data_IF_255186293003
#
_entry.id   IF_255186293003
#
_cell.length_a   1.000
_cell.length_b   1.000
_cell.length_c   1.000
_cell.angle_alpha   90.00
_cell.angle_beta   90.00
_cell.angle_gamma   90.00
#
_symmetry.space_group_name_H-M   'P 1'
#
loop_
_entity.id
_entity.type
_entity.pdbx_description
1 polymer ?
#
# COMPACT_ATOMS: atom_id res chain seq x y z
N UNK A 1 30.41 -0.73 17.12
CA UNK A 1 28.74 -0.62 17.45
C UNK A 1 28.15 -2.14 17.20
N UNK A 2 27.03 -2.78 18.45
CA UNK A 2 26.50 -3.45 17.95
C UNK A 2 25.13 -3.13 16.56
N UNK A 3 24.94 -4.18 15.59
CA UNK A 3 24.10 -3.26 14.33
C UNK A 3 22.70 -3.78 14.92
N UNK A 4 21.69 -2.72 14.93
CA UNK A 4 20.25 -2.60 14.93
C UNK A 4 19.51 -3.62 14.37
N UNK A 5 18.40 -4.24 14.44
CA UNK A 5 17.45 -4.40 13.60
C UNK A 5 16.59 -3.40 13.14
N UNK A 6 16.39 -3.17 12.23
CA UNK A 6 15.63 -1.75 11.70
C UNK A 6 14.74 -2.70 10.31
N UNK A 7 13.08 -1.51 10.24
CA UNK A 7 11.80 -2.20 10.09
C UNK A 7 11.80 -1.53 8.41
N UNK A 8 11.98 -0.77 8.47
CA UNK A 8 11.72 -0.07 6.82
C UNK A 8 13.31 0.07 5.40
N UNK A 9 14.20 -0.41 6.22
CA UNK A 9 15.69 0.27 5.53
C UNK A 9 16.16 -0.42 4.57
N UNK A 10 15.50 -2.07 4.78
CA UNK A 10 16.23 -3.35 4.15
C UNK A 10 15.98 -3.28 2.20
N UNK A 11 14.83 -2.47 2.16
CA UNK A 11 14.70 -2.28 0.64
C UNK A 11 15.24 -1.22 -0.22
N UNK A 12 15.44 -0.25 0.94
CA UNK A 12 15.82 1.37 0.60
C UNK A 12 17.31 1.22 0.36
N UNK A 13 18.19 0.52 0.49
CA UNK A 13 19.53 0.48 0.20
C UNK A 13 19.54 -0.38 -0.92
N UNK A 14 20.21 -0.01 -2.11
CA UNK A 14 20.44 -0.84 -3.23
C UNK A 14 21.77 -1.79 -2.98
N UNK A 15 21.64 -2.53 -2.25
CA UNK A 15 22.68 -3.95 -1.40
C UNK A 15 23.37 -3.17 -0.61
N UNK A 16 23.82 -1.47 -0.40
CA UNK A 16 24.17 -1.26 0.10
C UNK A 16 24.25 -0.57 1.70
N UNK A 17 24.36 -1.72 2.71
CA UNK A 17 23.92 -1.25 4.29
C UNK A 17 24.85 -1.11 4.95
N UNK A 18 26.23 -0.94 4.46
CA UNK A 18 27.65 -0.98 5.49
C UNK A 18 27.91 -1.63 6.68
N UNK A 19 27.20 -2.54 6.70
CA UNK A 19 27.02 -3.12 8.64
C UNK A 19 26.07 -2.62 9.03
N UNK A 20 25.27 -1.25 9.20
CA UNK A 20 24.45 -0.70 9.94
C UNK A 20 23.18 -1.32 10.53
N UNK A 21 23.11 -2.38 9.90
CA UNK A 21 22.08 -3.58 10.32
C UNK A 21 22.64 -4.97 9.91
N UNK A 22 21.95 -6.31 10.93
CA UNK A 22 22.57 -7.48 10.70
C UNK A 22 21.61 -8.48 9.92
N UNK A 23 20.12 -7.41 10.35
CA UNK A 23 19.11 -8.23 9.79
C UNK A 23 17.94 -7.54 10.11
N UNK A 24 16.56 -7.78 9.49
CA UNK A 24 15.82 -7.17 9.14
C UNK A 24 14.38 -7.98 9.73
N UNK A 25 13.56 -6.95 10.76
CA UNK A 25 11.94 -7.67 10.94
C UNK A 25 10.96 -6.58 10.27
N UNK A 26 9.65 -6.86 9.69
CA UNK A 26 9.21 -6.32 8.49
C UNK A 26 7.48 -7.08 9.21
N UNK A 27 6.61 -6.30 10.30
CA UNK A 27 5.23 -6.55 10.54
C UNK A 27 4.82 -5.40 10.12
N UNK A 28 4.00 -6.26 9.06
CA UNK A 28 2.49 -5.84 8.61
C UNK A 28 2.69 -4.59 7.54
N UNK A 29 3.73 -4.67 6.89
CA UNK A 29 3.87 -4.26 5.74
C UNK A 29 5.64 -3.97 5.47
N UNK A 30 6.37 -5.07 4.33
CA UNK A 30 7.64 -5.45 4.16
C UNK A 30 8.07 -4.97 2.42
N UNK A 31 8.60 -4.30 2.24
CA UNK A 31 8.99 -4.07 0.73
C UNK A 31 7.58 -3.51 -0.22
N UNK A 32 6.91 -2.79 0.27
CA UNK A 32 5.95 -1.92 -0.14
C UNK A 32 5.60 -0.79 0.37
N UNK A 33 6.41 0.48 0.33
CA UNK A 33 5.60 1.72 0.66
C UNK A 33 4.78 1.47 -0.92
N UNK A 34 3.41 0.93 -1.21
CA UNK A 34 2.97 1.71 -2.23
C UNK A 34 2.52 3.05 -1.75
N UNK A 35 3.25 4.11 -2.51
CA UNK A 35 2.39 5.31 -2.47
C UNK A 35 0.81 4.75 -2.95
N UNK A 36 -0.55 4.70 -1.54
CA UNK A 36 -1.35 4.77 -2.62
C UNK A 36 -2.17 5.96 -3.44
N UNK A 37 -1.34 6.38 -4.33
CA UNK A 37 -1.61 7.55 -5.22
C UNK A 37 -1.04 6.86 -6.56
N UNK A 38 -2.08 7.00 -7.41
CA UNK A 38 -1.61 6.58 -8.93
C UNK A 38 -0.38 7.55 -9.00
N UNK A 39 0.49 6.67 -9.66
CA UNK A 39 1.99 6.95 -10.16
C UNK A 39 3.09 6.56 -9.30
N UNK A 40 2.52 6.31 -7.57
CA UNK A 40 3.46 5.35 -7.14
C UNK A 40 4.68 6.20 -6.51
N UNK A 41 5.95 5.93 -6.73
CA UNK A 41 6.73 6.83 -6.12
C UNK A 41 7.25 7.70 -7.30
N UNK A 42 6.64 7.94 -8.30
CA UNK A 42 6.87 8.82 -9.49
C UNK A 42 5.56 9.90 -9.07
N UNK A 43 5.62 10.23 -7.93
CA UNK A 43 4.25 11.08 -7.71
C UNK A 43 4.72 12.67 -7.65
N UNK A 44 5.97 13.20 -8.47
CA UNK A 44 6.72 14.52 -7.90
C UNK A 44 5.84 16.07 -8.16
N UNK A 45 4.91 15.49 -9.48
CA UNK A 45 4.28 16.52 -9.67
C UNK A 45 2.62 16.71 -8.50
N UNK A 46 2.63 15.72 -8.39
CA UNK A 46 1.38 16.05 -6.70
C UNK A 46 2.37 16.14 -5.94
N UNK A 47 3.13 15.55 -5.30
CA UNK A 47 4.25 16.54 -4.16
C UNK A 47 4.53 17.87 -4.28
N UNK A 48 4.09 18.14 -5.81
CA UNK A 48 4.66 19.77 -5.53
C UNK A 48 3.58 20.19 -5.94
N UNK A 49 2.48 19.97 -6.03
CA UNK A 49 1.17 20.13 -6.09
C UNK A 49 1.04 20.90 -4.48
N UNK A 50 0.82 19.63 -3.66
CA UNK A 50 0.77 19.94 -1.92
C UNK A 50 1.72 20.74 -1.29
N UNK A 51 3.21 20.52 -1.72
CA UNK A 51 4.52 21.78 -1.57
C UNK A 51 3.47 23.12 -1.67
N UNK A 52 3.25 23.49 -3.01
CA UNK A 52 2.48 24.63 -3.64
C UNK A 52 1.02 24.91 -2.22
N UNK A 53 0.27 24.05 -1.71
CA UNK A 53 -0.67 24.16 -1.19
C UNK A 53 -0.04 24.23 0.00
N UNK A 54 1.34 23.96 0.87
CA UNK A 54 1.77 24.27 2.16
C UNK A 54 2.12 25.76 2.15
N UNK A 55 2.85 26.07 1.34
CA UNK A 55 3.68 27.16 0.80
C UNK A 55 2.63 28.91 0.76
N UNK A 56 1.09 28.13 -0.03
CA UNK A 56 -0.04 29.42 0.05
C UNK A 56 -0.93 29.30 1.44
N UNK A 57 -0.59 28.40 2.00
CA UNK A 57 -1.61 27.97 3.38
C UNK A 57 -0.43 29.03 4.47
N UNK A 58 0.67 29.46 4.24
CA UNK A 58 1.59 30.49 5.02
C UNK A 58 1.63 31.55 5.15
N UNK A 59 0.27 32.57 5.81
CA UNK A 59 0.26 33.96 5.29
C UNK A 59 1.47 34.79 4.88
N UNK A 60 2.87 34.53 5.30
CA UNK A 60 4.43 35.11 5.17
C UNK A 60 4.85 34.69 3.90
N UNK A 61 4.10 33.23 3.53
CA UNK A 61 5.34 32.73 2.43
C UNK A 61 3.80 32.39 1.07
N UNK A 62 2.69 32.72 1.16
CA UNK A 62 2.00 32.72 0.46
C UNK A 62 1.84 33.25 -1.11
N UNK A 63 2.87 34.70 -1.35
CA UNK A 63 3.46 35.16 -2.29
C UNK A 63 4.75 34.39 -3.06
N UNK A 64 5.23 33.68 -2.41
CA UNK A 64 6.32 33.06 -2.46
C UNK A 64 5.98 31.47 -3.33
N UNK A 65 4.90 31.35 -3.76
CA UNK A 65 4.52 30.10 -4.39
C UNK A 65 5.07 29.54 -5.99
N UNK A 66 5.92 28.84 -6.04
CA UNK A 66 6.86 28.55 -7.45
C UNK A 66 7.97 29.53 -7.41
N UNK A 67 8.50 29.62 -6.41
CA UNK A 67 9.79 30.80 -6.50
C UNK A 67 11.27 30.07 -5.45
N UNK A 68 12.02 30.30 -5.74
CA UNK A 68 13.05 29.77 -5.17
C UNK A 68 13.44 30.05 -4.00
N UNK A 69 12.71 30.83 -3.21
CA UNK A 69 12.52 31.41 -1.77
C UNK A 69 11.36 30.87 -1.01
N UNK A 70 10.69 30.22 -1.30
CA UNK A 70 9.58 29.72 -0.93
C UNK A 70 10.03 28.63 0.37
N UNK A 71 10.60 27.72 0.42
CA UNK A 71 11.37 26.98 1.69
C UNK A 71 12.02 27.74 2.44
N UNK A 72 12.85 28.66 2.42
CA UNK A 72 13.53 29.99 3.36
C UNK A 72 12.22 30.53 3.77
N UNK A 73 11.33 30.89 3.58
CA UNK A 73 10.07 31.48 3.56
C UNK A 73 9.44 30.84 5.14
N UNK A 74 9.19 28.83 4.48
CA UNK A 74 9.05 27.96 5.07
C UNK A 74 9.71 27.61 6.07
N UNK A 75 10.84 27.60 6.56
CA UNK A 75 11.88 27.60 7.41
C UNK A 75 12.17 28.86 8.18
N UNK A 76 11.17 29.92 8.18
CA UNK A 76 11.24 31.22 8.80
C UNK A 76 9.79 31.29 9.34
N UNK A 77 8.99 30.65 9.28
CA UNK A 77 7.19 30.67 9.39
C UNK A 77 7.41 30.19 10.96
N UNK A 78 6.22 31.17 11.60
CA UNK A 78 5.88 30.32 12.86
C UNK A 78 5.11 29.22 12.92
N UNK A 79 6.09 28.47 13.80
CA UNK A 79 5.64 26.97 14.02
C UNK A 79 4.17 26.74 14.09
N UNK A 80 3.21 27.52 15.17
CA UNK A 80 1.52 27.60 14.97
C UNK A 80 1.35 27.28 13.77
N UNK A 81 1.32 28.70 12.60
CA UNK A 81 0.97 28.25 11.32
C UNK A 81 1.42 27.21 11.02
N UNK A 82 2.75 26.87 10.65
CA UNK A 82 3.28 25.74 10.01
C UNK A 82 2.34 24.38 10.65
N UNK A 83 2.43 23.99 12.05
CA UNK A 83 1.39 23.23 12.38
C UNK A 83 0.34 22.80 12.19
N UNK A 84 -0.56 23.63 12.29
CA UNK A 84 -1.81 23.89 11.73
C UNK A 84 -2.23 24.03 10.26
N UNK A 85 -1.14 23.95 9.29
CA UNK A 85 -1.22 23.88 7.96
C UNK A 85 -0.81 22.22 7.83
N UNK A 86 0.09 21.92 8.47
CA UNK A 86 0.13 20.30 8.47
C UNK A 86 -1.10 19.94 8.53
N UNK A 87 -1.75 19.59 10.19
CA UNK A 87 -2.68 19.16 10.11
C UNK A 87 -3.75 19.00 9.10
N UNK A 88 -3.90 20.15 8.52
CA UNK A 88 -5.22 20.60 7.55
C UNK A 88 -4.18 19.35 6.08
N UNK A 89 -3.13 19.80 5.50
CA UNK A 89 -2.93 18.81 4.50
C UNK A 89 -2.44 17.37 4.94
N UNK A 90 -2.29 17.25 6.12
CA UNK A 90 -1.69 15.46 6.46
C UNK A 90 -2.59 14.41 5.48
N UNK A 91 -3.57 14.61 5.59
CA UNK A 91 -4.97 14.17 4.28
C UNK A 91 -4.46 14.13 3.12
N UNK A 92 -3.23 14.92 2.74
CA UNK A 92 -2.73 15.35 1.15
C UNK A 92 -1.71 14.11 0.91
N UNK A 93 -1.11 13.07 2.12
CA UNK A 93 -0.05 12.15 2.04
C UNK A 93 1.38 12.68 1.56
N UNK A 94 2.21 12.87 2.46
CA UNK A 94 3.42 13.30 1.74
C UNK A 94 4.26 11.68 1.67
N UNK A 95 4.37 11.55 1.08
CA UNK A 95 4.84 9.87 0.63
C UNK A 95 6.70 9.79 -0.15
N UNK A 96 7.06 8.68 0.12
CA UNK A 96 8.28 8.69 -0.35
C UNK A 96 8.26 8.60 -1.94
N UNK A 97 9.34 9.62 -2.61
CA UNK A 97 9.03 9.75 -3.71
C UNK A 97 10.95 9.13 -4.54
N UNK A 98 10.77 9.17 -5.50
CA UNK A 98 12.14 8.59 -6.15
C UNK A 98 12.83 9.89 -6.50
N UNK A 99 14.07 9.74 -5.41
CA UNK A 99 15.11 10.65 -5.33
C UNK A 99 16.61 10.47 -6.35
N UNK A 100 16.67 9.69 -6.77
CA UNK A 100 18.06 8.90 -7.72
C UNK A 100 19.14 8.48 -6.57
N UNK A 101 18.52 8.35 -5.36
CA UNK A 101 19.71 8.32 -4.41
C UNK A 101 19.27 6.92 -3.48
N UNK A 102 18.39 7.46 -2.11
CA UNK A 102 17.86 6.55 -1.66
C UNK A 102 17.23 6.10 -1.76
N UNK A 103 16.16 5.96 -2.94
CA UNK A 103 14.86 5.53 -3.55
C UNK A 103 15.45 5.73 -5.28
N UNK A 104 16.21 5.27 -5.34
CA UNK A 104 16.91 5.38 -7.10
C UNK A 104 15.86 5.01 -8.49
N UNK A 105 15.10 4.10 -7.64
CA UNK A 105 14.40 3.04 -8.88
C UNK A 105 13.28 2.43 -7.59
N UNK A 106 11.80 1.82 -8.98
CA UNK A 106 10.58 1.35 -8.14
C UNK A 106 10.97 0.17 -6.97
N UNK A 107 10.55 0.13 -6.10
CA UNK A 107 10.78 -1.23 -4.95
C UNK A 107 10.60 -2.66 -5.84
N UNK A 108 9.91 -2.96 -6.93
CA UNK A 108 9.92 -3.84 -7.46
C UNK A 108 10.62 -4.37 -8.30
N UNK A 109 11.19 -3.13 -9.09
CA UNK A 109 12.57 -3.30 -10.19
C UNK A 109 14.07 -3.29 -9.20
N UNK A 110 14.09 -2.77 -8.14
CA UNK A 110 15.32 -3.30 -7.20
C UNK A 110 15.42 -4.29 -6.81
N UNK A 111 13.82 -5.34 -6.13
CA UNK A 111 13.68 -6.49 -5.95
C UNK A 111 14.29 -7.52 -7.20
N UNK A 112 13.70 -7.45 -8.41
CA UNK A 112 13.88 -8.27 -9.00
C UNK A 112 15.04 -8.11 -9.78
N UNK A 113 15.82 -6.94 -9.26
CA UNK A 113 17.42 -7.17 -9.82
C UNK A 113 18.40 -7.45 -8.94
N UNK A 114 18.00 -7.91 -7.37
CA UNK A 114 18.72 -8.03 -6.57
C UNK A 114 19.22 -7.13 -5.76
N UNK A 115 19.00 -6.00 -6.23
CA UNK A 115 19.17 -4.76 -5.28
C UNK A 115 18.62 -4.42 -3.88
N UNK A 116 18.43 -5.41 -3.35
CA UNK A 116 18.18 -5.14 -1.94
C UNK A 116 19.49 -5.36 -0.45
N UNK A 117 19.34 -5.05 0.42
CA UNK A 117 20.41 -5.58 1.65
C UNK A 117 20.42 -7.18 1.78
N UNK A 118 21.06 -7.91 1.79
CA UNK A 118 21.28 -9.60 1.79
C UNK A 118 22.04 -10.23 3.29
N UNK A 119 20.46 -9.33 4.06
CA UNK A 119 20.63 -9.97 5.53
C UNK A 119 19.29 -10.92 5.74
N UNK A 120 19.23 -11.77 6.94
CA UNK A 120 18.10 -12.00 7.63
C UNK A 120 16.86 -11.29 7.50
N UNK A 121 16.20 -12.05 7.36
CA UNK A 121 14.67 -11.21 7.12
C UNK A 121 13.37 -12.16 7.69
N UNK A 122 12.65 -11.40 9.02
CA UNK A 122 11.12 -12.05 9.11
C UNK A 122 10.03 -10.98 9.02
N UNK A 123 9.03 -11.72 7.99
CA UNK A 123 8.55 -10.63 7.66
C UNK A 123 7.28 -11.58 8.09
N UNK A 124 6.38 -10.08 8.75
CA UNK A 124 4.91 -10.82 9.03
C UNK A 124 3.43 -9.84 8.05
N UNK A 125 2.32 -10.15 8.32
CA UNK A 125 0.94 -9.81 8.28
C UNK A 125 0.11 -10.18 9.22
N UNK A 126 -0.98 -9.81 9.46
CA UNK A 126 -2.26 -9.72 9.97
C UNK A 126 -2.70 -10.77 8.58
N UNK A 127 -4.02 -11.75 8.91
CA UNK A 127 -4.95 -12.26 8.04
C UNK A 127 -5.88 -11.06 7.51
N UNK A 128 -6.44 -10.07 8.39
CA UNK A 128 -7.33 -8.86 7.76
C UNK A 128 -6.72 -7.62 7.78
N UNK A 129 -5.03 -7.36 7.46
CA UNK A 129 -4.57 -6.04 7.09
C UNK A 129 -5.54 -4.63 6.83
N UNK A 130 -6.56 -4.84 5.58
CA UNK A 130 -7.32 -4.71 4.64
C UNK A 130 -8.23 -3.72 5.69
N UNK A 131 -9.30 -4.76 6.61
CA UNK A 131 -10.77 -4.85 7.80
C UNK A 131 -10.58 -3.16 8.20
N UNK A 132 -9.20 -2.78 8.74
CA UNK A 132 -9.76 -1.25 9.50
C UNK A 132 -9.23 -0.33 8.27
N UNK A 133 -8.90 -0.51 7.42
CA UNK A 133 -9.14 0.81 6.16
C UNK A 133 -10.26 1.07 5.59
N UNK A 134 -11.15 0.40 5.76
CA UNK A 134 -12.56 0.66 5.16
C UNK A 134 -12.02 0.57 3.99
N UNK A 135 -13.70 0.57 2.85
CA UNK A 135 -13.67 0.95 1.37
C UNK A 135 -13.05 2.53 1.81
N UNK A 136 -11.51 2.50 0.96
CA UNK A 136 -11.17 3.98 0.73
C UNK A 136 -12.20 4.54 -0.47
N UNK A 137 -13.09 4.09 -0.84
CA UNK A 137 -13.87 4.53 -1.78
C UNK A 137 -15.32 4.72 -1.51
N UNK A 138 -15.43 4.58 -0.48
CA UNK A 138 -16.96 4.28 0.13
C UNK A 138 -18.13 3.17 -0.04
N UNK A 139 -19.11 2.71 0.66
CA UNK A 139 -19.49 1.69 0.48
C UNK A 139 -19.33 0.85 -0.40
N UNK A 140 -19.10 -0.56 -0.24
CA UNK A 140 -18.97 -1.62 -1.68
C UNK A 140 -20.12 -2.25 -1.28
N UNK A 141 -21.61 -1.95 -2.01
CA UNK A 141 -22.74 -3.23 -2.15
C UNK A 141 -23.00 -3.87 -3.00
N UNK A 142 -21.90 -3.93 -4.29
CA UNK A 142 -21.78 -4.39 -5.07
C UNK A 142 -20.57 -4.52 -6.41
N UNK A 143 -20.55 -5.33 -7.45
CA UNK A 143 -19.20 -5.76 -8.05
C UNK A 143 -18.85 -4.28 -8.70
N UNK A 144 -19.67 -3.63 -8.83
CA UNK A 144 -19.58 -2.49 -10.11
C UNK A 144 -19.23 -1.17 -8.58
N UNK A 145 -19.47 -1.10 -7.34
CA UNK A 145 -18.74 -0.75 -6.47
C UNK A 145 -17.47 -1.12 -6.32
N UNK A 146 -17.31 -1.98 -5.89
CA UNK A 146 -15.48 -2.71 -6.24
C UNK A 146 -15.05 -2.21 -6.85
N UNK A 147 -15.48 -2.37 -8.45
CA UNK A 147 -15.00 -1.92 -9.98
C UNK A 147 -14.19 -0.44 -9.36
N UNK A 148 -15.32 0.64 -9.33
CA UNK A 148 -14.88 2.34 -8.89
C UNK A 148 -13.79 2.41 -7.81
N UNK A 149 -14.01 0.97 -6.33
CA UNK A 149 -13.40 1.17 -5.43
C UNK A 149 -11.90 0.97 -5.69
N UNK A 150 -11.53 -0.01 -6.47
CA UNK A 150 -10.21 -0.92 -6.96
C UNK A 150 -9.58 0.25 -7.60
N UNK A 151 -10.38 0.86 -8.74
CA UNK A 151 -9.82 1.88 -9.92
C UNK A 151 -9.27 2.97 -9.22
N UNK A 152 -9.47 3.94 -8.27
CA UNK A 152 -8.73 4.82 -7.58
C UNK A 152 -7.17 3.90 -7.48
N UNK A 153 -7.21 3.08 -6.96
CA UNK A 153 -5.69 2.44 -6.87
C UNK A 153 -5.12 2.03 -8.11
N UNK A 154 -5.83 2.09 -9.22
CA UNK A 154 -4.86 2.00 -10.08
C UNK A 154 -4.26 3.17 -11.21
N UNK A 155 -3.18 3.46 -11.55
CA UNK A 155 -2.80 4.19 -12.56
C UNK A 155 -3.31 4.43 -13.53
N UNK A 156 -3.41 5.86 -13.93
CA UNK A 156 -4.20 6.02 -15.26
C UNK A 156 -3.55 5.47 -16.23
N UNK A 157 -2.37 5.38 -16.42
CA UNK A 157 -1.95 4.40 -17.65
C UNK A 157 -1.34 3.48 -17.60
N UNK A 158 -2.25 2.46 -16.67
CA UNK A 158 -1.66 1.10 -16.67
C UNK A 158 -2.17 0.18 -17.94
N UNK A 159 -3.70 0.51 -18.25
CA UNK A 159 -3.46 0.07 -19.32
C UNK A 159 -2.62 0.12 -20.38
N UNK A 160 -2.50 1.10 -20.96
CA UNK A 160 -0.86 1.33 -21.59
C UNK A 160 0.52 0.14 -21.46
N UNK A 161 0.79 0.59 -19.66
CA UNK A 161 1.72 -0.44 -19.27
C UNK A 161 1.60 -1.57 -19.06
N UNK A 162 -0.14 -2.06 -19.34
CA UNK A 162 0.11 -3.62 -19.34
C UNK A 162 -0.28 -4.02 -20.50
N UNK A 163 -0.82 -3.23 -21.18
CA UNK A 163 -1.32 -3.86 -22.25
C UNK A 163 -2.46 -4.40 -22.84
N UNK A 164 -3.69 -4.42 -21.43
CA UNK A 164 -4.65 -4.82 -21.17
C UNK A 164 -5.40 -3.47 -21.05
N UNK A 165 -7.25 -4.15 -22.12
CA UNK A 165 -8.18 -3.10 -21.13
C UNK A 165 -8.03 -2.64 -19.89
N UNK A 166 -8.30 -1.94 -19.29
CA UNK A 166 -8.63 -1.46 -17.77
C UNK A 166 -9.51 -2.36 -17.29
N UNK A 167 -10.84 -2.50 -17.75
CA UNK A 167 -12.22 -3.52 -17.74
C UNK A 167 -11.87 -5.17 -17.50
N UNK A 168 -10.10 -5.35 -18.36
CA UNK A 168 -9.93 -6.94 -18.39
C UNK A 168 -9.11 -7.34 -16.89
N UNK A 169 -8.72 -6.05 -16.63
CA UNK A 169 -7.76 -5.85 -15.32
C UNK A 169 -8.63 -5.65 -14.01
N UNK A 170 -9.50 -5.16 -14.31
CA UNK A 170 -10.79 -5.37 -12.89
C UNK A 170 -11.80 -6.59 -13.09
N UNK A 171 -11.52 -6.83 -14.21
CA UNK A 171 -12.66 -8.49 -14.37
C UNK A 171 -11.39 -9.40 -13.55
N UNK A 172 -10.47 -9.13 -13.82
CA UNK A 172 -9.39 -10.52 -12.84
C UNK A 172 -9.38 -10.00 -11.57
N UNK A 173 -9.30 -8.69 -11.16
CA UNK A 173 -9.16 -8.70 -9.15
C UNK A 173 -10.47 -9.15 -8.99
N UNK A 174 -11.74 -9.07 -9.59
CA UNK A 174 -13.00 -9.79 -8.96
C UNK A 174 -12.94 -11.13 -9.32
N UNK A 175 -12.47 -11.82 -10.05
CA UNK A 175 -12.49 -13.16 -10.24
C UNK A 175 -11.44 -13.44 -9.02
N UNK A 176 -10.45 -12.66 -8.68
CA UNK A 176 -9.32 -12.66 -7.74
C UNK A 176 -10.01 -12.85 -6.32
N UNK A 177 -11.03 -11.76 -6.12
CA UNK A 177 -11.19 -11.26 -4.98
C UNK A 177 -13.30 -11.29 -5.16
N UNK A 178 -13.66 -12.45 -4.98
CA UNK A 178 -15.19 -12.76 -5.45
C UNK A 178 -15.52 -12.23 -4.10
N UNK A 179 -17.14 -11.62 -4.16
CA UNK A 179 -18.37 -11.78 -3.08
C UNK A 179 -18.62 -12.90 -2.78
N UNK A 180 -18.29 -13.72 -1.92
CA UNK A 180 -18.00 -14.73 -1.21
C UNK A 180 -18.03 -14.86 0.27
N UNK A 181 -19.16 -14.47 1.27
CA UNK A 181 -18.83 -13.74 2.35
C UNK A 181 -18.08 -15.14 3.36
N UNK A 182 -18.75 -16.47 2.76
CA UNK A 182 -18.11 -17.66 3.44
C UNK A 182 -16.80 -17.89 3.45
N UNK A 183 -15.73 -17.44 2.02
CA UNK A 183 -14.41 -17.53 2.04
C UNK A 183 -13.62 -16.02 2.58
N UNK A 184 -14.75 -14.83 2.83
CA UNK A 184 -13.93 -13.74 2.63
C UNK A 184 -13.38 -13.39 3.95
N UNK A 185 -12.33 -12.37 4.06
CA UNK A 185 -11.79 -11.66 5.43
C UNK A 185 -12.42 -10.63 5.87
N UNK A 186 -13.07 -10.58 7.23
CA UNK A 186 -12.25 -11.07 8.48
C UNK A 186 -13.07 -12.46 8.15
N UNK A 187 -12.62 -14.12 8.57
CA UNK A 187 -13.18 -15.03 8.15
C UNK A 187 -14.46 -15.44 9.60
N UNK A 188 -15.50 -16.09 9.06
CA UNK A 188 -16.38 -16.81 9.79
C UNK A 188 -15.74 -17.27 11.10
N UNK A 189 -15.01 -17.31 11.39
CA UNK A 189 -13.76 -18.10 12.66
C UNK A 189 -14.03 -16.98 13.60
N UNK A 190 -13.40 -15.96 13.22
CA UNK A 190 -13.21 -14.43 13.41
C UNK A 190 -13.83 -13.75 14.01
N UNK A 191 -15.07 -13.11 13.06
CA UNK A 191 -16.30 -12.45 12.91
C UNK A 191 -17.79 -13.57 12.65
N UNK A 192 -18.16 -14.08 13.24
CA UNK A 192 -19.19 -15.12 13.08
C UNK A 192 -20.59 -14.41 12.36
N UNK A 193 -20.14 -13.32 11.43
CA UNK A 193 -21.64 -12.72 11.15
C UNK A 193 -21.68 -12.65 9.80
N UNK A 194 -22.33 -13.11 9.01
CA UNK A 194 -22.83 -13.00 7.39
C UNK A 194 -23.69 -11.29 7.36
N UNK A 195 -22.81 -10.18 7.00
CA UNK A 195 -23.42 -9.29 6.28
C UNK A 195 -24.39 -8.81 5.47
N UNK A 196 -25.66 -8.37 6.02
CA UNK A 196 -26.82 -8.60 5.04
C UNK A 196 -27.11 -6.71 5.00
N UNK A 197 -27.55 -6.82 3.46
CA UNK A 197 -28.12 -5.11 3.34
C UNK A 197 -28.88 -4.05 5.05
N UNK A 198 -29.26 -4.71 5.28
CA UNK A 198 -29.47 -3.63 7.08
C UNK A 198 -28.99 -3.92 7.78
N UNK A 199 -27.73 -4.26 7.78
CA UNK A 199 -26.52 -4.26 9.61
C UNK A 199 -26.09 -3.33 9.03
N UNK A 200 -25.36 -2.44 10.65
CA UNK A 200 -25.20 -0.93 10.53
C UNK A 200 -23.91 -1.45 9.94
N UNK A 201 -22.86 -2.77 9.75
CA UNK A 201 -21.65 -2.78 9.20
C UNK A 201 -21.85 -2.46 7.20
N UNK A 202 -22.56 -3.03 7.20
CA UNK A 202 -23.27 -2.69 5.41
C UNK A 202 -23.51 -1.08 5.40
N UNK A 203 -24.12 -0.09 6.26
CA UNK A 203 -24.44 0.84 6.19
C UNK A 203 -23.02 1.96 5.95
N UNK A 204 -22.19 1.43 6.61
CA UNK A 204 -20.74 1.76 7.05
C UNK A 204 -19.02 1.80 6.07
N UNK A 205 -19.44 -0.05 5.75
CA UNK A 205 -18.49 -0.54 4.47
C UNK A 205 -19.08 -1.24 3.14
N UNK A 206 -20.74 -1.40 2.89
CA UNK A 206 -21.02 -2.37 2.35
C UNK A 206 -21.29 -3.45 2.38
N UNK A 207 -22.28 -4.29 1.99
CA UNK A 207 -22.49 -5.22 1.93
C UNK A 207 -21.34 -6.25 1.50
N UNK A 208 -20.51 -6.43 0.54
CA UNK A 208 -19.57 -6.67 0.20
C UNK A 208 -18.17 -6.44 0.46
N UNK A 209 -18.12 -5.84 1.80
CA UNK A 209 -16.96 -5.61 2.67
C UNK A 209 -16.21 -6.71 2.92
N UNK A 210 -16.50 -8.04 2.38
CA UNK A 210 -15.72 -9.18 3.42
C UNK A 210 -15.35 -10.05 2.06
N UNK A 211 -14.45 -9.60 1.14
CA UNK A 211 -14.16 -10.27 -0.08
C UNK A 211 -12.80 -10.91 0.09
N UNK A 212 -12.31 -12.32 -0.18
CA UNK A 212 -11.39 -13.18 0.09
C UNK A 212 -10.31 -13.30 -1.10
N UNK A 213 -9.25 -13.51 -0.88
CA UNK A 213 -8.29 -14.13 -1.91
C UNK A 213 -9.06 -15.35 -2.89
N UNK A 214 -9.44 -15.70 -4.14
CA UNK A 214 -9.92 -17.39 -4.49
C UNK A 214 -8.71 -18.17 -4.90
N UNK A 215 -8.78 -19.23 -4.85
CA UNK A 215 -8.14 -20.44 -5.07
C UNK A 215 -8.25 -21.15 -5.49
N UNK A 216 -8.57 -22.07 -7.22
CA UNK A 216 -8.44 -23.13 -7.62
C UNK A 216 -6.98 -23.98 -7.50
N UNK A 217 -7.46 -24.76 -6.44
CA UNK A 217 -6.42 -25.64 -6.01
C UNK A 217 -4.88 -25.84 -5.87
N UNK A 218 -4.27 -26.71 -4.76
CA UNK A 218 -3.38 -26.51 -4.55
C UNK A 218 -1.55 -25.80 -4.48
N UNK A 219 -1.38 -24.72 -3.57
CA UNK A 219 -0.62 -24.26 -2.70
C UNK A 219 0.89 -23.77 -3.89
N UNK A 220 1.14 -24.13 -5.21
CA UNK A 220 2.41 -24.05 -5.32
C UNK A 220 2.69 -22.06 -5.36
N UNK A 221 2.92 -21.87 -4.86
CA UNK A 221 3.25 -20.11 -5.46
C UNK A 221 3.55 -19.46 -4.13
N UNK A 222 2.52 -19.31 -2.56
CA UNK A 222 3.04 -18.42 -1.14
C UNK A 222 3.90 -19.68 -0.65
N UNK A 223 5.11 -19.22 -0.12
CA UNK A 223 5.98 -19.86 1.03
C UNK A 223 5.24 -20.92 2.15
N UNK A 224 6.03 -21.36 3.41
CA UNK A 224 5.87 -21.50 4.43
C UNK A 224 5.96 -20.70 5.72
N UNK A 225 4.95 -20.05 5.77
CA UNK A 225 4.73 -19.38 7.08
C UNK A 225 4.71 -19.96 8.63
N UNK A 226 5.30 -19.27 9.69
CA UNK A 226 4.85 -19.27 10.54
C UNK A 226 3.46 -18.52 11.27
N UNK A 227 2.62 -19.06 11.66
CA UNK A 227 1.00 -18.83 11.87
C UNK A 227 0.98 -18.73 13.75
N UNK A 228 0.75 -17.44 14.18
CA UNK A 228 0.78 -17.05 15.42
C UNK A 228 -0.85 -17.44 15.88
N UNK A 229 -1.38 -18.14 16.48
CA UNK A 229 -2.99 -18.01 17.04
C UNK A 229 -2.83 -18.39 18.50
N UNK A 230 -4.08 -18.36 19.33
CA UNK A 230 -4.43 -18.41 20.49
C UNK A 230 -3.93 -19.79 20.97
N UNK A 231 -4.32 -20.72 20.12
CA UNK A 231 -4.06 -22.30 19.98
C UNK A 231 -2.46 -22.66 20.15
N UNK A 232 -1.34 -21.48 20.12
CA UNK A 232 -0.49 -21.81 20.10
C UNK A 232 0.35 -21.68 18.19
N UNK A 233 1.64 -21.46 18.45
CA UNK A 233 2.33 -21.08 17.01
C UNK A 233 2.12 -22.14 15.99
N UNK A 234 1.67 -22.06 14.65
CA UNK A 234 2.08 -23.79 13.81
C UNK A 234 2.87 -23.30 12.70
N UNK A 235 3.48 -23.98 11.95
CA UNK A 235 3.68 -23.54 10.31
C UNK A 235 2.11 -23.59 9.30
N UNK A 236 2.37 -23.04 8.40
CA UNK A 236 1.26 -22.99 7.63
C UNK A 236 1.46 -22.70 6.40
N UNK A 237 1.04 -23.37 5.13
CA UNK A 237 0.78 -22.80 3.64
C UNK A 237 0.13 -21.53 3.57
N UNK A 238 0.61 -20.40 2.64
CA UNK A 238 -0.38 -19.53 2.40
C UNK A 238 -1.30 -19.41 1.00
N UNK A 239 -1.78 -20.85 1.42
CA UNK A 239 -2.46 -21.42 -0.41
C UNK A 239 -3.76 -20.78 -0.57
N UNK A 240 -4.39 -20.02 0.43
CA UNK A 240 -6.26 -18.98 -0.28
C UNK A 240 -5.47 -17.94 -0.58
N UNK A 241 -4.03 -17.80 -0.15
CA UNK A 241 -3.90 -16.06 -1.12
C UNK A 241 -2.95 -16.31 -1.99
N UNK A 242 -2.42 -17.68 -2.70
CA UNK A 242 -1.19 -17.66 -3.36
C UNK A 242 -1.62 -16.87 -5.12
N UNK A 243 -2.93 -16.74 -5.88
CA UNK A 243 -3.53 -16.59 -6.73
C UNK A 243 -3.12 -15.28 -6.78
N UNK A 244 -4.19 -14.51 -6.05
CA UNK A 244 -3.89 -13.29 -6.11
C UNK A 244 -3.08 -12.51 -5.95
N UNK A 245 -2.07 -12.60 -4.54
CA UNK A 245 -0.67 -12.45 -4.33
C UNK A 245 -0.14 -12.60 -5.92
N UNK A 246 0.40 -13.60 -6.28
CA UNK A 246 1.17 -13.77 -7.91
C UNK A 246 0.59 -13.13 -8.70
N UNK A 247 -0.28 -12.60 -8.83
CA UNK A 247 -1.12 -11.63 -10.10
C UNK A 247 -0.69 -10.10 -9.58
N UNK A 248 -0.44 -9.78 -8.30
CA UNK A 248 -0.13 -8.72 -8.24
C UNK A 248 1.55 -9.00 -8.19
N UNK A 249 1.96 -9.73 -7.83
CA UNK A 249 3.50 -9.58 -8.34
C UNK A 249 3.93 -10.01 -9.82
N UNK A 250 3.38 -10.28 -10.54
CA UNK A 250 3.49 -9.71 -11.83
C UNK A 250 2.91 -8.66 -12.52
N UNK A 251 1.87 -7.97 -12.07
CA UNK A 251 1.39 -7.12 -12.71
C UNK A 251 1.81 -4.98 -11.88
N UNK A 252 1.94 -5.14 -10.55
CA UNK A 252 2.18 -4.38 -9.26
C UNK A 252 2.63 -2.89 -10.05
N UNK A 253 3.81 -3.52 -10.93
CA UNK A 253 4.34 -2.47 -11.75
C UNK A 253 3.96 -1.52 -12.59
N UNK A 254 3.39 -2.02 -13.58
CA UNK A 254 2.55 -1.76 -14.63
C UNK A 254 1.11 -0.81 -13.92
N UNK A 255 0.69 -1.73 -13.01
CA UNK A 255 -0.89 -1.33 -12.21
C UNK A 255 -0.96 0.42 -11.80
N UNK A 256 0.57 0.22 -10.70
CA UNK A 256 0.21 1.34 -9.82
C UNK A 256 1.94 2.09 -9.66
N UNK A 257 2.72 1.72 -10.32
CA UNK A 257 4.16 2.16 -10.23
C UNK A 257 4.67 2.27 -12.07
N UNK A 258 4.39 2.75 -12.93
CA UNK A 258 5.15 3.22 -13.52
C UNK A 258 5.04 4.40 -14.07
#
# INVERSE_FOLDING_TARGET
>A
MSPSILTPHAHLFPGQHDGLFRAAIGPSGFGSILPGLPGGFNTTAQQQAIFDHLVRSIPSCALLVNTPTALDCLRSADFRQLNASIAQTFQQSWVPVLDGTILPDFSANMMSQGKFARVPLLVGTNSDEGAGMGPFAGAVNTDDDFRRAIQRFISPTAAENLHRAITAILGEALYLYPDIQNLGIPSLKTWPHVVRARDEYAKQGGQQLRRPVFAAQDGRGAGRGLVFALEGPRVAWDDWRTEGINWFMENDLGLVGS
#
